data_IF_556043731849
#
_entry.id   IF_556043731849
#
_cell.length_a   1.000
_cell.length_b   1.000
_cell.length_c   1.000
_cell.angle_alpha   90.00
_cell.angle_beta   90.00
_cell.angle_gamma   90.00
#
_symmetry.space_group_name_H-M   'P 1'
#
loop_
_entity.id
_entity.type
_entity.pdbx_description
1 polymer ?
#
# COMPACT_ATOMS: atom_id res chain seq x y z
N UNK A 1 -29.55 -25.09 -11.17
CA UNK A 1 -28.51 -24.57 -10.34
C UNK A 1 -27.95 -23.40 -11.10
N UNK A 2 -27.48 -22.33 -10.46
CA UNK A 2 -27.06 -21.39 -11.12
C UNK A 2 -25.53 -21.31 -11.13
N UNK A 3 -24.60 -21.09 -12.38
CA UNK A 3 -23.04 -21.18 -12.35
C UNK A 3 -22.80 -19.97 -11.70
N UNK A 4 -22.11 -20.21 -10.55
CA UNK A 4 -20.97 -19.12 -9.89
C UNK A 4 -20.19 -18.76 -10.71
N UNK A 5 -20.28 -17.63 -11.12
CA UNK A 5 -19.47 -16.67 -11.95
C UNK A 5 -18.11 -16.62 -10.97
N UNK A 6 -16.97 -17.34 -11.89
CA UNK A 6 -15.55 -16.92 -11.65
C UNK A 6 -15.16 -15.64 -11.41
N UNK A 7 -14.96 -15.00 -10.76
CA UNK A 7 -14.46 -13.70 -10.97
C UNK A 7 -13.46 -13.96 -12.08
N UNK A 8 -13.19 -13.17 -13.26
CA UNK A 8 -12.40 -13.12 -14.33
C UNK A 8 -11.28 -12.51 -13.57
N UNK A 9 -10.36 -13.77 -14.29
CA UNK A 9 -8.62 -13.36 -13.75
C UNK A 9 -8.00 -12.24 -13.89
N UNK A 10 -7.32 -12.06 -12.80
CA UNK A 10 -6.69 -10.26 -12.93
C UNK A 10 -6.43 -10.08 -13.80
N UNK A 11 -6.18 -9.04 -14.30
CA UNK A 11 -5.67 -8.73 -16.01
C UNK A 11 -4.57 -7.93 -15.25
N UNK A 12 -3.36 -8.17 -15.94
CA UNK A 12 -2.25 -7.62 -15.32
C UNK A 12 -2.44 -5.99 -15.59
N UNK A 13 -2.77 -5.51 -16.94
CA UNK A 13 -3.01 -4.17 -16.95
C UNK A 13 -3.80 -3.04 -16.06
N UNK A 14 -4.67 -4.51 -15.61
CA UNK A 14 -5.57 -3.64 -14.29
C UNK A 14 -5.37 -3.41 -12.84
N UNK A 15 -3.89 -4.08 -12.82
CA UNK A 15 -3.16 -4.25 -11.45
C UNK A 15 -2.29 -3.19 -11.51
N UNK A 16 -1.56 -3.43 -13.20
CA UNK A 16 -0.90 -1.76 -13.15
C UNK A 16 -1.70 -0.89 -13.04
N UNK A 17 -2.76 -0.21 -13.66
CA UNK A 17 -3.54 0.45 -13.45
C UNK A 17 -3.87 0.75 -11.92
N UNK A 18 -3.96 -0.37 -10.84
CA UNK A 18 -4.25 0.14 -9.55
C UNK A 18 -3.60 0.85 -8.81
N UNK A 19 -1.91 0.03 -9.02
CA UNK A 19 -0.90 0.72 -8.49
C UNK A 19 -0.50 2.03 -8.49
N UNK A 20 -0.37 2.13 -10.12
CA UNK A 20 -0.74 4.02 -10.58
C UNK A 20 -1.92 4.84 -9.89
N UNK A 21 -2.80 4.40 -9.63
CA UNK A 21 -3.79 4.91 -8.92
C UNK A 21 -3.73 5.05 -7.27
N UNK A 22 -2.86 3.35 -6.81
CA UNK A 22 -3.07 4.39 -5.35
C UNK A 22 -1.80 4.78 -5.19
N UNK A 23 -0.76 4.99 -6.06
CA UNK A 23 0.59 6.38 -6.43
C UNK A 23 0.18 7.59 -6.43
N UNK A 24 -1.05 7.86 -7.46
CA UNK A 24 -1.05 9.02 -7.47
C UNK A 24 -2.11 9.31 -6.08
N UNK A 25 -2.99 8.78 -5.51
CA UNK A 25 -3.10 8.92 -4.03
C UNK A 25 -2.87 9.38 -2.95
N UNK A 26 -1.79 8.71 -2.89
CA UNK A 26 -0.43 9.12 -2.09
C UNK A 26 0.14 10.07 -2.32
N UNK A 27 0.38 10.20 -3.57
CA UNK A 27 0.65 11.72 -4.17
C UNK A 27 0.28 13.03 -3.56
N UNK A 28 -0.95 12.62 -3.77
CA UNK A 28 -1.95 13.63 -3.37
C UNK A 28 -1.70 14.22 -2.08
N UNK A 29 -1.77 12.32 -1.02
CA UNK A 29 -1.87 13.23 -0.23
C UNK A 29 -0.49 13.17 0.86
N UNK A 30 0.51 12.80 0.12
CA UNK A 30 2.11 13.81 0.57
C UNK A 30 1.80 15.09 0.14
N UNK A 31 1.43 15.77 -0.91
CA UNK A 31 1.43 17.00 -0.89
C UNK A 31 0.58 18.19 -0.16
N UNK A 32 -0.25 17.24 0.35
CA UNK A 32 -1.55 17.88 1.56
C UNK A 32 -1.12 18.13 2.54
N UNK A 33 -0.22 16.59 2.89
CA UNK A 33 0.50 16.43 4.32
C UNK A 33 1.53 17.47 4.30
N UNK A 34 2.72 17.71 3.32
CA UNK A 34 3.97 18.50 3.33
C UNK A 34 3.80 20.07 4.06
N UNK A 35 2.38 20.27 3.76
CA UNK A 35 2.28 22.03 4.19
C UNK A 35 1.61 21.54 6.17
N UNK A 36 1.27 20.71 6.43
CA UNK A 36 0.94 20.15 7.57
C UNK A 36 1.87 20.10 8.82
N UNK A 37 2.19 21.35 9.71
CA UNK A 37 2.91 20.90 10.78
C UNK A 37 2.61 20.11 11.93
N UNK A 38 1.61 19.81 11.79
CA UNK A 38 0.98 18.36 12.63
C UNK A 38 1.59 17.59 12.21
N UNK A 39 1.43 17.08 10.96
CA UNK A 39 1.84 15.78 10.33
C UNK A 39 3.34 15.95 10.50
N UNK A 40 4.16 16.86 10.47
CA UNK A 40 6.06 16.48 10.46
C UNK A 40 6.09 16.21 11.85
N UNK A 41 5.61 17.06 13.08
CA UNK A 41 5.60 16.91 14.38
C UNK A 41 5.25 15.32 14.62
N UNK A 42 4.20 14.48 14.20
CA UNK A 42 4.11 13.04 14.32
C UNK A 42 4.51 11.86 13.23
N UNK A 43 5.12 12.85 12.21
CA UNK A 43 6.56 11.84 11.41
C UNK A 43 7.76 11.75 12.10
N UNK A 44 8.21 12.96 13.44
CA UNK A 44 9.49 12.66 14.47
C UNK A 44 9.17 11.76 15.57
N UNK A 45 7.50 12.16 15.76
CA UNK A 45 7.16 11.35 17.18
C UNK A 45 7.20 9.74 17.23
N UNK A 46 5.87 9.22 15.42
CA UNK A 46 6.20 7.97 15.42
C UNK A 46 6.29 8.06 14.15
N UNK A 47 7.57 7.98 13.04
CA UNK A 47 8.11 8.03 11.86
C UNK A 47 6.62 6.81 11.05
N UNK A 48 6.43 5.48 11.72
CA UNK A 48 6.01 4.44 10.97
C UNK A 48 4.79 4.05 11.01
N UNK A 49 3.72 4.76 12.09
CA UNK A 49 2.86 4.98 12.49
C UNK A 49 2.27 6.12 11.27
N UNK A 50 2.78 6.84 11.36
CA UNK A 50 2.10 8.29 10.55
C UNK A 50 2.60 7.87 9.20
N UNK A 51 3.78 7.25 8.62
CA UNK A 51 3.72 6.87 7.29
C UNK A 51 2.80 5.81 6.84
N UNK A 52 2.16 4.63 8.05
CA UNK A 52 1.12 3.68 7.24
C UNK A 52 0.13 4.18 6.70
N UNK A 53 -0.57 5.93 7.05
CA UNK A 53 -1.66 6.51 6.36
C UNK A 53 -1.60 6.02 4.83
N UNK A 54 -0.19 6.26 4.33
CA UNK A 54 -0.21 5.70 2.82
C UNK A 54 -0.09 4.46 2.30
N UNK A 55 -1.44 4.25 1.50
CA UNK A 55 -1.41 2.96 1.08
C UNK A 55 -0.50 1.81 0.22
N UNK A 56 0.33 2.81 -0.29
CA UNK A 56 1.46 2.48 -1.13
C UNK A 56 2.88 1.70 0.16
N UNK A 57 2.76 2.65 1.46
CA UNK A 57 3.63 2.17 2.41
C UNK A 57 3.02 0.90 2.98
N UNK A 58 1.56 0.53 3.25
CA UNK A 58 1.18 -0.46 3.55
C UNK A 58 1.48 -1.91 3.29
N UNK A 59 1.09 -1.43 1.78
CA UNK A 59 1.60 -2.75 0.95
C UNK A 59 2.88 -2.97 0.89
N UNK A 60 4.37 -1.67 0.73
CA UNK A 60 5.39 -2.14 0.91
C UNK A 60 5.43 -3.22 2.24
N UNK A 61 5.00 -3.13 3.13
CA UNK A 61 5.80 -3.59 4.67
C UNK A 61 4.60 -5.22 4.61
N UNK A 62 3.41 -5.10 3.72
CA UNK A 62 2.62 -6.26 3.41
C UNK A 62 3.75 -7.53 3.04
N UNK A 63 4.38 -6.60 1.51
CA UNK A 63 5.02 -7.45 0.72
C UNK A 63 6.24 -7.69 1.21
N UNK A 64 7.23 -7.33 2.54
CA UNK A 64 8.15 -7.51 3.19
C UNK A 64 7.47 -8.61 4.01
N UNK A 65 6.69 -8.46 5.10
CA UNK A 65 6.30 -9.43 5.51
C UNK A 65 6.13 -10.83 5.32
N UNK A 66 5.49 -10.92 3.61
CA UNK A 66 5.17 -12.06 2.99
C UNK A 66 6.70 -12.62 2.55
N UNK A 67 7.96 -11.74 2.01
CA UNK A 67 9.29 -12.33 1.59
C UNK A 67 9.71 -12.45 3.33
N UNK A 68 9.54 -12.13 4.27
CA UNK A 68 10.01 -13.20 5.42
C UNK A 68 9.28 -14.16 5.78
N UNK A 69 7.88 -14.50 5.54
CA UNK A 69 7.08 -15.96 5.82
C UNK A 69 7.95 -16.93 4.79
N UNK A 70 8.32 -16.40 3.74
CA UNK A 70 8.51 -17.27 2.32
C UNK A 70 9.97 -17.35 2.85
N UNK A 71 11.07 -16.57 3.08
CA UNK A 71 12.33 -17.14 3.33
C UNK A 71 12.19 -17.97 4.39
N UNK A 72 11.12 -17.83 5.80
CA UNK A 72 11.67 -18.81 7.02
C UNK A 72 10.75 -20.25 6.47
N UNK A 73 9.70 -19.89 5.84
CA UNK A 73 9.47 -21.07 4.96
C UNK A 73 10.29 -22.57 4.14
N UNK A 74 11.91 -21.82 3.53
CA UNK A 74 12.39 -22.22 2.86
C UNK A 74 14.12 -22.62 3.57
N UNK A 75 13.41 -22.34 5.06
CA UNK A 75 15.31 -22.98 5.95
C UNK A 75 14.37 -23.68 6.61
#
# INVERSE_FOLDING_TARGET
>A
MTAKKRPSADNPIRRIARAIDAAGRDADLARRSASDPEFRRRIQADRRGTLSSFRTVRHALADREKIEKAKKKKS
#
